data_IF_503159321807
#
_entry.id   IF_503159321807
#
_cell.length_a   1.000
_cell.length_b   1.000
_cell.length_c   1.000
_cell.angle_alpha   90.00
_cell.angle_beta   90.00
_cell.angle_gamma   90.00
#
_symmetry.space_group_name_H-M   'P 1'
#
loop_
_entity.id
_entity.type
_entity.pdbx_description
1 polymer ?
#
# COMPACT_ATOMS: atom_id res chain seq x y z
N UNK A 1 -18.04 13.85 20.37
CA UNK A 1 -17.85 12.80 19.95
C UNK A 1 -19.37 12.09 19.11
N UNK A 2 -18.48 11.99 17.96
CA UNK A 2 -20.20 11.19 17.33
C UNK A 2 -20.43 9.42 17.62
N UNK A 3 -21.81 9.79 18.01
CA UNK A 3 -22.21 7.98 17.97
C UNK A 3 -21.85 7.47 16.72
N UNK A 4 -21.87 6.24 16.51
CA UNK A 4 -22.22 5.00 15.28
C UNK A 4 -21.04 4.88 14.24
N UNK A 5 -20.69 5.78 13.86
CA UNK A 5 -19.95 6.00 13.26
C UNK A 5 -18.25 6.65 13.07
N UNK A 6 -17.40 5.79 13.66
CA UNK A 6 -15.80 6.30 13.92
C UNK A 6 -14.81 5.96 12.61
N UNK A 7 -15.64 6.05 11.27
CA UNK A 7 -14.76 5.83 10.23
C UNK A 7 -13.93 6.95 9.72
N UNK A 8 -14.78 8.28 10.25
CA UNK A 8 -14.09 9.45 9.58
C UNK A 8 -12.64 9.78 10.29
N UNK A 9 -12.90 9.33 11.91
CA UNK A 9 -11.94 9.78 12.92
C UNK A 9 -10.75 8.19 12.72
N UNK A 10 -11.10 7.80 12.68
CA UNK A 10 -10.47 6.21 11.99
C UNK A 10 -9.73 6.79 10.86
N UNK A 11 -10.32 7.09 9.74
CA UNK A 11 -9.73 7.44 8.54
C UNK A 11 -8.34 8.85 9.04
N UNK A 12 -9.09 10.21 9.70
CA UNK A 12 -8.24 11.04 10.14
C UNK A 12 -7.03 10.50 10.98
N UNK A 13 -7.05 9.56 11.63
CA UNK A 13 -6.44 9.19 13.15
C UNK A 13 -4.49 7.98 11.74
N UNK A 14 -5.18 7.56 10.79
CA UNK A 14 -4.77 6.61 10.18
C UNK A 14 -3.91 7.51 8.86
N UNK A 15 -4.52 8.43 8.05
CA UNK A 15 -4.11 9.34 7.13
C UNK A 15 -2.59 10.14 7.88
N UNK A 16 -3.57 10.58 9.29
CA UNK A 16 -2.20 11.16 10.02
C UNK A 16 -0.92 10.64 10.29
N UNK A 17 -1.18 9.15 10.46
CA UNK A 17 0.09 8.52 10.65
C UNK A 17 1.22 8.14 9.31
N UNK A 18 -0.01 7.44 8.47
CA UNK A 18 0.80 7.13 7.17
C UNK A 18 1.23 8.37 6.62
N UNK A 19 1.46 9.63 6.38
CA UNK A 19 1.58 11.01 5.92
C UNK A 19 2.80 11.15 6.91
N UNK A 20 2.95 10.38 8.08
CA UNK A 20 3.68 10.81 8.96
C UNK A 20 5.23 9.62 8.69
N UNK A 21 4.82 8.55 8.61
CA UNK A 21 5.88 7.51 7.76
C UNK A 21 6.45 7.51 6.42
N UNK A 22 5.27 7.95 5.74
CA UNK A 22 5.85 8.26 4.38
C UNK A 22 6.62 9.61 4.18
N UNK A 23 6.66 11.05 5.06
CA UNK A 23 8.08 12.03 5.75
C UNK A 23 8.88 11.25 6.10
N UNK A 24 9.10 10.68 7.14
CA UNK A 24 10.04 9.69 7.52
C UNK A 24 10.63 8.88 6.66
N UNK A 25 10.11 8.23 5.60
CA UNK A 25 10.95 7.50 4.20
C UNK A 25 11.27 8.18 3.46
N UNK A 26 10.65 9.37 2.82
CA UNK A 26 11.73 10.10 2.47
C UNK A 26 12.55 11.19 3.03
N UNK A 27 12.55 11.80 4.25
CA UNK A 27 13.68 11.95 5.02
C UNK A 27 14.96 10.95 4.60
N UNK A 28 14.63 9.44 4.87
CA UNK A 28 15.74 8.45 4.89
C UNK A 28 15.88 8.38 3.89
N UNK A 29 15.05 8.11 2.48
CA UNK A 29 15.47 7.58 1.17
C UNK A 29 16.58 9.27 0.51
N UNK A 30 16.16 10.89 0.92
CA UNK A 30 16.73 12.00 0.70
C UNK A 30 18.46 11.79 1.43
N UNK A 31 18.59 11.68 2.26
CA UNK A 31 19.92 11.35 3.09
C UNK A 31 20.79 10.11 2.62
N UNK A 32 19.96 8.99 1.99
CA UNK A 32 21.09 7.64 1.85
C UNK A 32 20.61 7.50 0.36
N UNK A 33 20.50 8.28 -0.62
CA UNK A 33 19.94 7.46 -1.96
C UNK A 33 20.68 6.52 -2.60
N UNK A 34 21.93 6.03 -2.10
CA UNK A 34 22.49 4.62 -2.64
C UNK A 34 22.08 3.79 -1.85
N UNK A 35 21.29 3.84 -0.78
CA UNK A 35 20.82 2.26 -0.32
C UNK A 35 19.79 1.38 -1.50
N UNK A 36 19.52 2.09 -2.03
CA UNK A 36 18.00 1.73 -2.87
C UNK A 36 17.90 0.25 -3.27
N UNK A 37 19.49 -0.47 -3.38
CA UNK A 37 19.24 -1.86 -3.39
C UNK A 37 20.10 -2.63 -1.99
N UNK A 38 19.53 -1.93 -0.80
CA UNK A 38 19.87 -2.58 -0.06
C UNK A 38 19.16 -3.74 0.28
N UNK A 39 19.99 -4.76 0.19
CA UNK A 39 18.63 -6.38 0.69
C UNK A 39 18.35 -6.42 2.43
N UNK A 40 18.48 -5.25 3.47
CA UNK A 40 18.40 -5.61 4.65
C UNK A 40 16.69 -5.06 4.73
N UNK A 41 15.61 -6.12 4.88
CA UNK A 41 14.39 -6.13 5.31
C UNK A 41 13.74 -4.79 5.74
N UNK A 42 14.41 -4.70 7.26
CA UNK A 42 14.49 -3.36 8.01
C UNK A 42 14.08 -1.99 6.93
N UNK A 43 15.60 -1.84 5.98
CA UNK A 43 15.76 -0.64 5.29
C UNK A 43 14.73 -0.88 4.46
N UNK A 44 14.18 -1.97 3.50
CA UNK A 44 13.20 -1.95 3.00
C UNK A 44 12.22 -1.54 3.03
N UNK A 45 11.69 -1.96 4.31
CA UNK A 45 9.88 -1.98 5.05
C UNK A 45 10.44 -0.26 5.29
N UNK A 46 11.19 0.13 6.09
CA UNK A 46 11.37 1.51 6.48
C UNK A 46 11.31 2.33 4.92
N UNK A 47 11.64 1.97 3.82
CA UNK A 47 11.57 3.09 2.88
C UNK A 47 10.55 2.74 1.77
N UNK A 48 10.10 1.95 1.46
CA UNK A 48 8.94 1.47 0.40
C UNK A 48 7.62 2.45 0.79
N UNK A 49 7.44 2.99 1.58
CA UNK A 49 6.09 4.22 1.46
C UNK A 49 6.64 4.97 0.54
N UNK A 50 7.81 5.39 0.50
CA UNK A 50 8.25 6.73 -0.45
C UNK A 50 8.69 5.87 -2.00
N UNK A 51 9.64 5.26 -1.76
CA UNK A 51 10.19 4.18 -2.88
C UNK A 51 10.24 2.57 -2.88
N UNK A 52 9.62 2.07 -3.58
CA UNK A 52 9.90 1.09 -3.30
C UNK A 52 10.64 0.35 -4.86
N UNK A 53 11.03 -0.56 -4.31
CA UNK A 53 12.40 -1.12 -5.32
C UNK A 53 12.21 -2.79 -5.03
N UNK A 54 11.94 -3.38 -5.87
CA UNK A 54 12.05 -5.10 -6.52
C UNK A 54 12.63 -5.63 -7.39
N UNK A 55 13.42 -6.52 -7.28
CA UNK A 55 13.95 -7.34 -8.11
C UNK A 55 13.54 -8.94 -7.88
N UNK A 56 12.79 -9.59 -8.75
CA UNK A 56 12.19 -10.88 -8.93
C UNK A 56 12.49 -11.14 -10.31
N UNK A 57 13.71 -11.97 -9.87
CA UNK A 57 14.01 -12.68 -11.64
C UNK A 57 14.39 -12.15 -12.67
N UNK A 58 13.71 -12.00 -13.71
CA UNK A 58 13.57 -11.35 -15.12
C UNK A 58 12.68 -10.16 -14.35
N UNK A 59 12.06 -9.67 -13.81
CA UNK A 59 11.61 -8.81 -13.50
C UNK A 59 11.85 -7.37 -12.73
N UNK A 60 11.95 -6.33 -12.33
CA UNK A 60 12.27 -5.28 -11.71
C UNK A 60 11.04 -4.42 -11.77
N UNK A 61 10.80 -4.02 -10.22
CA UNK A 61 9.65 -2.62 -10.43
C UNK A 61 10.11 -1.79 -9.04
N UNK A 62 9.98 -0.47 -9.63
CA UNK A 62 10.81 0.48 -9.17
C UNK A 62 8.95 1.66 -9.26
N UNK A 63 9.43 2.22 -8.08
CA UNK A 63 8.39 3.24 -7.74
C UNK A 63 8.54 4.41 -6.63
N UNK A 64 7.84 5.31 -7.12
CA UNK A 64 8.41 5.72 -6.25
C UNK A 64 6.71 6.67 -5.87
N UNK A 65 6.38 7.08 -4.74
CA UNK A 65 4.56 7.60 -4.74
C UNK A 65 4.89 8.91 -3.89
N UNK A 66 3.77 9.23 -4.03
CA UNK A 66 2.94 10.13 -3.44
C UNK A 66 2.63 10.01 -2.13
N UNK A 67 2.39 10.63 -0.95
CA UNK A 67 1.86 10.26 0.07
C UNK A 67 0.75 9.66 -0.13
N UNK A 68 0.71 8.71 0.75
CA UNK A 68 -0.69 7.79 0.55
C UNK A 68 -1.62 8.29 1.30
N UNK A 69 -2.87 7.66 0.54
CA UNK A 69 -4.30 8.11 1.14
C UNK A 69 -5.03 6.74 1.87
N UNK A 70 -5.98 7.18 3.07
CA UNK A 70 -6.95 5.94 2.91
C UNK A 70 -8.31 6.61 3.29
N UNK A 71 -8.87 6.04 2.67
CA UNK A 71 -10.92 5.90 2.91
C UNK A 71 -11.00 5.01 3.54
N UNK A 72 -12.11 5.28 4.63
CA UNK A 72 -13.54 4.40 4.71
C UNK A 72 -14.61 4.25 3.62
N UNK A 73 -14.95 3.30 3.33
CA UNK A 73 -16.10 3.12 2.39
C UNK A 73 -17.64 2.86 3.31
N UNK A 74 -16.79 1.81 4.46
CA UNK A 74 -17.77 1.60 5.89
C UNK A 74 -16.49 1.35 6.89
N UNK A 75 -17.32 0.92 8.28
CA UNK A 75 -16.64 0.35 9.30
C UNK A 75 -15.97 -0.44 9.06
N UNK A 76 -16.42 -1.75 8.12
CA UNK A 76 -15.80 -2.51 7.56
C UNK A 76 -14.84 -3.43 6.49
N UNK A 77 -14.76 -1.62 5.45
CA UNK A 77 -14.22 -1.54 4.32
C UNK A 77 -13.70 -0.62 4.21
N UNK A 78 -12.35 -0.59 3.96
CA UNK A 78 -11.81 0.75 3.32
C UNK A 78 -10.56 0.80 1.58
N UNK A 79 -10.75 1.77 1.28
CA UNK A 79 -9.29 1.84 0.76
C UNK A 79 -8.31 2.80 0.61
N UNK A 80 -6.89 1.71 0.27
CA UNK A 80 -5.69 2.62 0.11
C UNK A 80 -4.83 2.98 -0.77
N UNK A 81 -5.16 3.91 -1.13
CA UNK A 81 -4.49 4.85 -2.52
C UNK A 81 -3.49 4.98 -2.31
N UNK A 82 -2.41 4.46 -3.22
CA UNK A 82 -1.14 4.29 -3.63
C UNK A 82 -0.92 5.34 -4.89
N UNK A 83 -0.55 6.70 -4.67
CA UNK A 83 -0.33 7.56 -6.47
C UNK A 83 1.08 7.09 -6.82
N UNK A 84 1.21 6.82 -8.18
CA UNK A 84 2.56 6.68 -8.03
C UNK A 84 2.93 8.03 -9.09
N UNK A 85 4.06 8.76 -8.61
CA UNK A 85 4.31 10.26 -8.68
C UNK A 85 5.75 9.57 -10.16
N UNK A 86 6.26 8.60 -9.98
CA UNK A 86 7.26 7.96 -11.24
C UNK A 86 7.23 6.50 -10.82
N UNK A 87 7.95 5.93 -11.82
CA UNK A 87 8.24 4.85 -11.42
C UNK A 87 8.53 4.07 -13.28
N UNK A 88 9.19 2.72 -12.49
CA UNK A 88 9.03 1.73 -14.14
C UNK A 88 8.77 0.08 -13.61
N UNK A 89 8.34 -0.43 -14.68
CA UNK A 89 8.20 -1.55 -14.65
C UNK A 89 9.68 -2.47 -16.15
N UNK A 90 10.15 -3.50 -15.23
CA UNK A 90 10.98 -3.89 -16.48
C UNK A 90 10.56 -5.51 -16.58
N UNK A 91 10.40 -6.22 -17.66
CA UNK A 91 9.99 -7.58 -17.36
C UNK A 91 10.67 -7.85 -18.93
N UNK A 92 12.02 -8.79 -18.81
CA UNK A 92 12.38 -9.52 -20.08
C UNK A 92 13.42 -8.41 -20.87
N UNK A 93 13.00 -7.50 -21.59
CA UNK A 93 13.13 -6.66 -22.45
C UNK A 93 12.69 -5.18 -22.56
N UNK A 94 11.19 -5.32 -22.21
CA UNK A 94 10.69 -4.23 -22.28
C UNK A 94 10.53 -3.82 -20.95
N UNK A 95 10.56 -2.15 -21.03
CA UNK A 95 9.80 -1.15 -20.04
C UNK A 95 9.00 -0.19 -20.13
N UNK A 96 8.47 -0.58 -19.42
CA UNK A 96 7.22 0.58 -18.81
C UNK A 96 6.50 1.58 -17.81
N UNK A 97 6.83 2.75 -18.33
CA UNK A 97 6.76 3.84 -17.15
C UNK A 97 5.27 3.78 -16.73
N UNK A 98 5.80 3.64 -15.02
CA UNK A 98 4.38 4.09 -13.80
C UNK A 98 4.00 5.47 -14.00
N UNK A 99 3.52 6.42 -14.42
CA UNK A 99 3.76 7.54 -14.37
C UNK A 99 2.22 8.17 -14.52
N UNK A 100 2.04 8.87 -13.23
CA UNK A 100 0.37 9.16 -12.79
C UNK A 100 -0.63 7.82 -12.41
N UNK A 101 0.07 7.01 -12.65
CA UNK A 101 -0.77 5.57 -11.94
C UNK A 101 -1.28 5.79 -10.89
N UNK A 102 -2.50 5.18 -10.02
CA UNK A 102 -3.30 5.38 -9.10
C UNK A 102 -3.42 3.60 -8.59
N UNK A 103 -2.49 2.93 -7.58
CA UNK A 103 -3.32 1.61 -7.42
C UNK A 103 -4.12 1.94 -6.02
N UNK A 104 -5.10 0.83 -6.11
CA UNK A 104 -5.98 1.31 -5.18
C UNK A 104 -6.09 0.25 -4.41
N UNK A 105 -6.18 -0.35 -3.36
CA UNK A 105 -5.78 -1.33 -2.80
C UNK A 105 -7.34 -1.32 -1.55
N UNK A 106 -7.99 -1.72 -1.99
CA UNK A 106 -9.75 -2.05 -1.55
C UNK A 106 -9.06 -3.53 -0.13
N UNK A 107 -9.41 -3.29 1.26
CA UNK A 107 -9.48 -4.29 2.33
C UNK A 107 -10.48 -4.01 2.74
N UNK A 108 -11.22 -5.11 3.02
CA UNK A 108 -12.39 -5.84 3.39
C UNK A 108 -12.36 -6.47 4.39
N UNK A 109 -12.95 -6.21 5.43
CA UNK A 109 -13.26 -7.13 7.26
C UNK A 109 -14.18 -7.57 7.22
N UNK A 110 -14.45 -8.69 8.07
CA UNK A 110 -15.44 -9.77 8.40
C UNK A 110 -15.26 -10.31 9.76
N UNK A 111 -16.20 -9.17 10.80
CA UNK A 111 -15.83 -9.78 12.64
C UNK A 111 -16.74 -10.74 12.53
N UNK A 112 -16.56 -12.00 12.20
CA UNK A 112 -17.25 -13.29 12.80
C UNK A 112 -17.16 -12.69 14.36
N UNK A 113 -18.65 -12.99 15.61
CA UNK A 113 -18.93 -12.99 16.44
C UNK A 113 -17.55 -13.18 17.25
N UNK A 114 -17.47 -12.51 18.26
CA UNK A 114 -16.19 -12.52 19.26
C UNK A 114 -16.43 -14.09 20.82
N UNK A 115 -17.63 -14.77 20.41
CA UNK A 115 -17.78 -15.88 21.43
C UNK A 115 -17.16 -17.17 20.84
N UNK A 116 -16.46 -17.28 19.63
CA UNK A 116 -16.07 -18.43 19.04
C UNK A 116 -14.34 -18.07 18.83
N UNK A 117 -13.37 -19.52 19.12
CA UNK A 117 -12.27 -19.34 17.99
C UNK A 117 -11.41 -18.14 17.30
N UNK A 118 -10.58 -17.56 17.76
CA UNK A 118 -9.70 -16.86 16.93
C UNK A 118 -9.12 -17.17 15.40
N UNK A 119 -9.41 -18.23 15.25
CA UNK A 119 -9.13 -19.39 13.83
C UNK A 119 -9.54 -18.70 12.45
N UNK A 120 -10.26 -17.61 12.27
CA UNK A 120 -11.20 -17.43 11.02
C UNK A 120 -11.49 -15.63 10.53
N UNK A 121 -10.21 -15.14 10.94
CA UNK A 121 -10.05 -13.78 10.00
C UNK A 121 -9.85 -13.80 8.63
N UNK A 122 -11.14 -13.46 8.03
CA UNK A 122 -10.18 -13.00 6.98
C UNK A 122 -10.17 -11.89 6.29
N UNK A 123 -9.23 -11.28 5.60
CA UNK A 123 -8.87 -10.03 5.03
C UNK A 123 -8.72 -10.39 3.42
N UNK A 124 -9.85 -9.50 2.59
CA UNK A 124 -9.71 -9.86 1.60
C UNK A 124 -9.45 -8.74 0.78
N UNK A 125 -7.89 -8.70 -0.16
CA UNK A 125 -7.22 -7.68 -1.08
C UNK A 125 -7.74 -7.73 -2.07
N UNK A 126 -7.90 -6.40 -2.61
CA UNK A 126 -8.67 -6.07 -4.14
C UNK A 126 -6.87 -5.01 -4.71
N UNK A 127 -6.67 -5.37 -5.65
CA UNK A 127 -5.87 -4.38 -6.55
C UNK A 127 -6.72 -3.75 -7.30
N UNK A 128 -6.56 -2.57 -7.81
CA UNK A 128 -7.30 -1.89 -8.81
C UNK A 128 -6.34 -0.92 -9.39
N UNK A 129 -6.20 -1.29 -10.44
CA UNK A 129 -5.45 -0.40 -11.25
C UNK A 129 -6.48 0.44 -12.39
N UNK A 130 -6.44 1.70 -11.93
CA UNK A 130 -7.03 2.89 -12.82
C UNK A 130 -6.80 3.12 -13.92
N UNK A 131 -5.69 2.99 -14.61
CA UNK A 131 -5.33 3.76 -16.07
C UNK A 131 -5.12 2.32 -17.03
N UNK A 132 -5.67 1.25 -16.66
CA UNK A 132 -5.64 0.07 -17.20
C UNK A 132 -6.65 -1.26 -17.32
N UNK A 133 -7.57 -0.63 -16.63
CA UNK A 133 -9.10 -1.19 -16.83
C UNK A 133 -9.19 -2.50 -16.14
N UNK A 134 -8.02 -3.18 -15.50
CA UNK A 134 -7.71 -4.34 -15.17
C UNK A 134 -8.05 -4.36 -13.67
N UNK A 135 -8.65 -5.51 -13.10
CA UNK A 135 -9.17 -5.49 -11.37
C UNK A 135 -7.93 -6.72 -11.45
N UNK A 136 -6.97 -6.90 -10.51
CA UNK A 136 -6.33 -8.17 -10.59
C UNK A 136 -6.66 -8.30 -8.80
N UNK A 137 -7.62 -9.56 -8.60
CA UNK A 137 -7.61 -10.30 -7.11
C UNK A 137 -6.52 -10.77 -6.95
N UNK A 138 -6.32 -10.43 -5.47
CA UNK A 138 -5.02 -11.28 -5.06
C UNK A 138 -5.21 -11.52 -3.98
N UNK A 139 -5.89 -12.66 -3.69
CA UNK A 139 -6.65 -13.26 -2.13
C UNK A 139 -5.39 -13.29 -1.45
N UNK A 140 -5.08 -13.07 -0.39
CA UNK A 140 -3.65 -13.55 0.50
C UNK A 140 -4.25 -13.48 1.79
N UNK A 141 -3.75 -14.66 2.08
CA UNK A 141 -4.74 -15.05 3.72
C UNK A 141 -3.84 -14.54 4.82
N UNK A 142 -3.99 -14.01 5.61
CA UNK A 142 -3.22 -13.31 6.26
C UNK A 142 -3.29 -14.68 7.86
N UNK A 143 -2.68 -15.46 8.10
CA UNK A 143 -2.20 -16.42 8.84
C UNK A 143 -1.97 -16.19 10.36
#
# INVERSE_FOLDING_TARGET
>A
MCHGNLAQASANFVNAQLSALWENSKACNDKEPHKKDSKDIVTKHGTALREFYDESGAASLHAIFQTPHLEFLCNHELVLFLKVENGQYKVEKSRYGLKNTTLAVRLSYHFQDLSGSLDDKHCDISILSFNSSCICYAHSRII
#
